data_IF_765944086804
#
_entry.id   IF_765944086804
#
_cell.length_a   1.000
_cell.length_b   1.000
_cell.length_c   1.000
_cell.angle_alpha   90.00
_cell.angle_beta   90.00
_cell.angle_gamma   90.00
#
_symmetry.space_group_name_H-M   'P 1'
#
loop_
_entity.id
_entity.type
_entity.pdbx_description
1 polymer ?
#
# COMPACT_ATOMS: atom_id res chain seq x y z
N UNK A 1 6.84 -9.96 5.21
CA UNK A 1 6.94 -9.14 4.48
C UNK A 1 8.21 -8.66 4.16
N UNK A 2 9.38 -8.34 4.94
CA UNK A 2 11.03 -8.39 5.09
C UNK A 2 10.96 -9.14 3.70
N UNK A 3 11.15 -10.74 4.11
CA UNK A 3 11.48 -11.54 3.06
C UNK A 3 11.20 -11.55 1.65
N UNK A 4 9.65 -10.95 2.10
CA UNK A 4 8.85 -10.78 0.30
C UNK A 4 9.38 -9.62 -0.33
N UNK A 5 9.74 -8.21 0.27
CA UNK A 5 10.37 -7.02 0.14
C UNK A 5 11.93 -7.81 -0.51
N UNK A 6 12.88 -8.61 -0.39
CA UNK A 6 13.84 -8.58 -1.04
C UNK A 6 14.15 -9.38 -2.02
N UNK A 7 12.70 -10.01 -2.57
CA UNK A 7 12.48 -10.43 -3.70
C UNK A 7 12.35 -9.72 -4.93
N UNK A 8 12.12 -8.51 -4.98
CA UNK A 8 11.31 -7.27 -5.39
C UNK A 8 10.61 -6.04 -4.74
N UNK A 9 10.79 -5.30 -4.89
CA UNK A 9 10.20 -3.90 -4.33
C UNK A 9 8.51 -4.38 -4.44
N UNK A 10 7.99 -3.85 -2.92
CA UNK A 10 6.51 -3.13 -3.61
C UNK A 10 5.92 -1.93 -3.95
N UNK A 11 7.03 -1.31 -4.48
CA UNK A 11 6.60 0.13 -4.50
C UNK A 11 5.92 -0.18 -6.31
N UNK A 12 4.65 0.57 -6.04
CA UNK A 12 3.94 0.74 -7.55
C UNK A 12 3.86 1.89 -8.46
N UNK A 13 4.78 2.86 -7.89
CA UNK A 13 4.47 3.97 -8.68
C UNK A 13 3.93 4.95 -8.27
N UNK A 14 4.31 6.56 -8.52
CA UNK A 14 2.77 7.17 -7.70
C UNK A 14 3.28 7.40 -6.76
N UNK A 15 3.94 7.14 -5.65
CA UNK A 15 3.86 7.27 -4.35
C UNK A 15 3.32 6.43 -3.61
N UNK A 16 3.21 5.31 -4.13
CA UNK A 16 2.38 3.98 -3.14
C UNK A 16 3.23 2.73 -3.38
N UNK A 17 3.25 1.78 -1.92
CA UNK A 17 3.50 1.08 -1.87
C UNK A 17 2.98 -0.34 -0.91
N UNK A 18 3.02 -1.42 -1.08
CA UNK A 18 1.94 -2.35 -0.83
C UNK A 18 2.56 -3.43 -0.53
N UNK A 19 3.67 -3.00 0.86
CA UNK A 19 4.27 -4.49 1.14
C UNK A 19 3.42 -5.41 2.05
N UNK A 20 3.71 -6.72 1.06
CA UNK A 20 2.78 -7.82 1.77
C UNK A 20 3.65 -9.22 2.36
N UNK A 21 2.93 -10.21 2.90
CA UNK A 21 3.62 -11.64 3.14
C UNK A 21 4.01 -12.46 1.55
N UNK A 22 4.64 -13.53 2.04
CA UNK A 22 5.29 -14.71 0.97
C UNK A 22 4.31 -15.52 1.04
N UNK A 23 4.03 -16.16 -0.04
CA UNK A 23 3.23 -17.63 -0.12
C UNK A 23 3.44 -18.18 0.81
N UNK A 24 4.68 -18.74 1.07
CA UNK A 24 4.76 -19.49 2.12
C UNK A 24 4.32 -18.97 3.56
N UNK A 25 4.44 -17.04 3.84
CA UNK A 25 3.26 -16.91 4.72
C UNK A 25 2.01 -16.80 5.30
N UNK A 26 1.29 -17.31 3.82
CA UNK A 26 -0.13 -17.53 3.82
C UNK A 26 -1.05 -17.95 5.12
N UNK A 27 -0.76 -18.88 5.78
CA UNK A 27 -1.21 -19.56 7.03
C UNK A 27 -1.14 -18.92 8.08
N UNK A 28 -0.11 -18.02 7.99
CA UNK A 28 0.09 -17.00 9.15
C UNK A 28 -1.19 -15.69 9.22
N UNK A 29 -2.24 -15.96 7.97
CA UNK A 29 -2.98 -14.57 8.05
C UNK A 29 -3.98 -15.03 8.62
N UNK A 30 -4.79 -14.22 9.82
CA UNK A 30 -5.85 -15.03 10.09
C UNK A 30 -7.16 -14.58 9.54
N UNK A 31 -7.34 -13.21 9.37
CA UNK A 31 -7.94 -12.62 8.21
C UNK A 31 -7.38 -11.66 7.00
N UNK A 32 -8.10 -11.50 6.36
CA UNK A 32 -7.83 -10.37 5.22
C UNK A 32 -8.02 -9.52 5.86
N UNK A 33 -7.28 -8.13 5.42
CA UNK A 33 -7.11 -7.01 6.27
C UNK A 33 -5.53 -6.03 5.13
N UNK A 34 -5.79 -4.81 5.79
CA UNK A 34 -5.10 -3.89 5.13
C UNK A 34 -4.52 -3.10 6.58
N UNK A 35 -3.49 -2.08 6.87
CA UNK A 35 -3.56 -0.96 7.48
C UNK A 35 -2.86 -0.10 6.48
N UNK A 36 -3.03 0.80 6.54
CA UNK A 36 -2.69 2.74 5.80
C UNK A 36 -1.72 2.94 6.62
N UNK A 37 -0.42 3.21 6.13
CA UNK A 37 0.17 4.32 7.01
C UNK A 37 0.74 5.44 5.85
N UNK A 38 0.33 6.71 6.57
CA UNK A 38 0.66 8.15 6.02
C UNK A 38 2.07 8.48 6.07
N UNK A 39 3.38 8.67 5.10
CA UNK A 39 4.59 9.27 5.40
C UNK A 39 4.39 10.84 4.35
N UNK A 40 4.12 11.48 5.40
CA UNK A 40 4.29 13.15 4.58
C UNK A 40 5.52 13.52 4.16
N UNK A 41 6.63 12.70 4.34
CA UNK A 41 7.85 13.07 4.31
C UNK A 41 8.66 12.02 3.05
N UNK A 42 7.74 11.01 2.66
CA UNK A 42 8.26 9.99 2.02
C UNK A 42 8.98 8.90 2.73
N UNK A 43 9.05 7.73 2.00
CA UNK A 43 9.93 6.92 2.54
C UNK A 43 10.88 6.03 1.07
N UNK A 44 11.71 5.74 0.95
CA UNK A 44 11.99 5.32 -0.26
C UNK A 44 11.95 3.49 -0.51
N UNK A 45 11.09 3.27 -1.29
CA UNK A 45 10.77 1.69 -0.96
C UNK A 45 11.12 1.02 -2.42
N UNK A 46 11.26 1.47 -3.82
CA UNK A 46 11.84 1.39 -4.95
C UNK A 46 13.56 1.18 -5.21
N UNK A 47 14.21 0.73 -6.05
CA UNK A 47 15.40 0.72 -6.89
C UNK A 47 16.23 2.20 -6.93
N UNK A 48 15.22 2.67 -7.70
CA UNK A 48 15.90 4.15 -7.55
C UNK A 48 15.81 5.09 -6.54
N UNK A 49 16.55 6.11 -6.80
CA UNK A 49 16.22 7.23 -5.47
C UNK A 49 15.06 8.08 -5.32
N UNK A 50 14.45 8.22 -6.44
CA UNK A 50 13.27 8.72 -6.37
C UNK A 50 11.81 8.15 -6.51
N UNK A 51 12.07 6.61 -6.07
CA UNK A 51 11.09 5.67 -5.35
C UNK A 51 10.34 5.93 -4.19
N UNK A 52 9.79 6.89 -3.96
CA UNK A 52 9.35 7.64 -2.99
C UNK A 52 7.95 7.50 -2.86
N UNK A 53 7.68 5.92 -1.89
CA UNK A 53 6.28 6.23 -1.40
C UNK A 53 5.93 7.04 -0.37
N UNK A 54 4.78 7.88 -0.33
CA UNK A 54 4.06 8.43 0.61
C UNK A 54 2.89 7.62 1.20
N UNK A 55 2.31 7.16 0.51
CA UNK A 55 1.15 6.17 1.16
C UNK A 55 1.73 4.54 1.08
N UNK A 56 2.07 4.17 2.17
CA UNK A 56 2.08 2.56 2.26
C UNK A 56 1.08 1.77 3.22
N UNK A 57 1.13 1.00 2.35
CA UNK A 57 -0.71 0.41 2.61
C UNK A 57 -0.04 -1.63 2.58
N UNK A 58 0.02 -1.63 3.86
CA UNK A 58 0.27 -3.27 4.56
C UNK A 58 -0.91 -3.93 4.13
N UNK A 59 -0.72 -4.98 3.63
CA UNK A 59 -1.29 -6.24 3.17
C UNK A 59 -1.40 -7.66 3.73
N UNK A 60 -2.74 -8.00 4.16
CA UNK A 60 -2.39 -9.71 5.14
C UNK A 60 -3.54 -10.01 4.25
N UNK A 61 -3.98 -10.95 3.81
CA UNK A 61 -4.50 -10.89 2.27
C UNK A 61 -4.40 -12.97 2.10
N UNK A 62 -5.27 -13.73 2.36
CA UNK A 62 -5.37 -14.93 2.07
C UNK A 62 -5.22 -15.46 0.86
N UNK A 63 -4.54 -16.62 0.47
CA UNK A 63 -4.46 -17.19 -0.94
C UNK A 63 -3.49 -16.01 -1.78
N UNK A 64 -4.65 -15.93 -2.87
CA UNK A 64 -3.78 -14.75 -4.01
C UNK A 64 -5.01 -13.43 -3.51
N UNK A 65 -5.43 -13.32 -3.02
CA UNK A 65 -6.59 -12.17 -2.59
C UNK A 65 -5.71 -11.38 -2.28
N UNK A 66 -4.74 -11.28 -2.05
CA UNK A 66 -3.57 -10.12 -2.53
C UNK A 66 -3.84 -8.91 -3.55
N UNK A 67 -3.74 -9.59 -4.95
CA UNK A 67 -3.89 -8.82 -6.26
C UNK A 67 -4.98 -8.46 -6.05
N UNK A 68 -6.33 -9.04 -5.08
CA UNK A 68 -7.51 -8.47 -5.35
C UNK A 68 -7.49 -6.92 -4.50
N UNK A 69 -7.19 -7.11 -3.51
CA UNK A 69 -6.67 -5.77 -2.44
C UNK A 69 -5.80 -4.82 -3.30
N UNK A 70 -5.10 -5.53 -3.89
CA UNK A 70 -3.81 -4.20 -4.76
C UNK A 70 -4.60 -3.63 -5.68
N UNK A 71 -5.61 -4.59 -6.19
CA UNK A 71 -6.19 -3.45 -7.54
C UNK A 71 -7.80 -2.72 -7.20
N UNK A 72 -8.05 -3.32 -6.15
CA UNK A 72 -9.06 -2.52 -5.43
C UNK A 72 -8.21 -1.44 -4.97
N UNK A 73 -6.84 -1.31 -3.93
CA UNK A 73 -5.96 0.32 -3.96
C UNK A 73 -5.89 1.06 -5.09
N UNK A 74 -5.20 0.33 -6.20
CA UNK A 74 -5.18 0.93 -7.15
C UNK A 74 -6.26 1.70 -8.02
N UNK A 75 -7.73 0.82 -7.92
CA UNK A 75 -8.79 1.63 -8.40
C UNK A 75 -8.92 2.89 -7.96
N UNK A 76 -8.90 3.31 -6.15
CA UNK A 76 -9.05 3.49 -5.74
C UNK A 76 -8.29 4.96 -5.36
N UNK A 77 -7.45 4.72 -5.50
CA UNK A 77 -5.89 5.82 -6.20
C UNK A 77 -5.09 6.22 -7.60
N UNK A 78 -6.39 5.55 -8.71
CA UNK A 78 -5.93 6.69 -9.87
C UNK A 78 -6.01 8.25 -10.02
N UNK A 79 -6.54 8.67 -9.11
CA UNK A 79 -6.61 10.00 -9.19
C UNK A 79 -5.04 10.81 -8.41
N UNK A 80 -4.39 11.13 -8.97
CA UNK A 80 -3.56 12.03 -8.75
C UNK A 80 -3.55 13.15 -7.43
N UNK A 81 -4.72 13.59 -7.86
CA UNK A 81 -5.16 15.00 -6.54
C UNK A 81 -5.97 14.00 -5.29
N UNK A 82 -6.07 12.63 -5.47
CA UNK A 82 -6.45 11.92 -4.45
C UNK A 82 -5.71 11.74 -3.62
N UNK A 83 -4.43 10.97 -4.23
CA UNK A 83 -3.23 10.61 -4.17
C UNK A 83 -2.24 11.47 -2.88
N UNK A 84 -2.38 13.09 -3.42
CA UNK A 84 -1.68 14.27 -2.96
C UNK A 84 -2.38 14.45 -1.36
N UNK A 85 -3.70 14.16 -1.91
CA UNK A 85 -4.62 14.71 -0.30
C UNK A 85 -4.33 13.35 1.03
N UNK A 86 -4.49 12.24 0.26
CA UNK A 86 -4.02 11.25 1.40
C UNK A 86 -2.78 10.96 1.72
N UNK A 87 -1.62 11.88 0.86
CA UNK A 87 -0.13 11.69 1.19
C UNK A 87 0.03 13.03 2.41
N UNK A 88 -1.40 14.33 2.53
CA UNK A 88 -1.13 14.78 3.61
C UNK A 88 -1.77 15.25 4.33
N UNK A 89 -2.83 14.65 4.30
CA UNK A 89 -4.05 15.06 4.95
C UNK A 89 -3.98 14.65 6.41
N UNK A 90 -4.71 15.16 7.65
CA UNK A 90 -4.55 14.94 8.75
C UNK A 90 -5.62 14.60 9.61
N UNK A 91 -6.63 14.25 8.64
CA UNK A 91 -7.99 13.98 9.06
C UNK A 91 -8.17 12.38 8.22
N UNK A 92 -8.69 11.26 9.50
CA UNK A 92 -8.74 10.20 9.54
C UNK A 92 -10.24 9.74 8.59
N UNK A 93 -11.53 10.71 9.01
CA UNK A 93 -12.31 10.84 8.00
C UNK A 93 -12.43 10.81 6.39
N UNK A 94 -11.40 11.82 6.34
CA UNK A 94 -11.11 12.51 4.89
C UNK A 94 -10.59 10.79 4.20
N UNK A 95 -9.46 10.62 4.86
CA UNK A 95 -9.02 9.42 4.00
C UNK A 95 -9.98 7.95 4.12
N UNK A 96 -10.84 7.88 4.79
CA UNK A 96 -12.52 6.86 4.71
C UNK A 96 -13.16 7.31 3.77
N UNK A 97 -13.08 8.68 3.22
CA UNK A 97 -14.16 9.27 2.36
C UNK A 97 -13.64 9.09 1.07
N UNK A 98 -12.20 9.10 1.22
CA UNK A 98 -11.61 8.84 -0.10
C UNK A 98 -11.03 7.14 -0.65
N UNK A 99 -11.03 6.64 0.40
CA UNK A 99 -11.06 5.12 -0.10
C UNK A 99 -12.22 4.54 -0.07
N UNK A 100 -13.21 5.08 0.28
CA UNK A 100 -15.03 4.43 0.10
C UNK A 100 -15.59 4.57 -0.77
N UNK A 101 -14.75 5.02 -2.26
CA UNK A 101 -15.64 5.99 -3.33
C UNK A 101 -16.10 4.29 -4.35
#
# INVERSE_FOLDING_TARGET
>A
MLEREKLTPTYLGESIAVPHGTVEAKDRVLKTGVVFCQYPQGVRFGEEEDDIARLVIGIAARNNEHIQVITSLTNALDDESVIARLASTTSVEEVLALLNK
#
